data_IF_798168440768
#
_entry.id   IF_798168440768
#
_cell.length_a   1.000
_cell.length_b   1.000
_cell.length_c   1.000
_cell.angle_alpha   90.00
_cell.angle_beta   90.00
_cell.angle_gamma   90.00
#
_symmetry.space_group_name_H-M   'P 1'
#
loop_
_entity.id
_entity.type
_entity.pdbx_description
1 polymer ?
#
# COMPACT_ATOMS: atom_id res chain seq x y z
N UNK A 1 -0.69 -2.60 -8.24
CA UNK A 1 0.52 -1.92 -7.92
C UNK A 1 2.29 -2.21 -7.50
N UNK A 2 3.08 -2.33 -7.88
CA UNK A 2 4.18 -3.18 -7.61
C UNK A 2 5.24 -2.59 -6.80
N UNK A 3 5.65 -4.10 -5.91
CA UNK A 3 5.88 -3.28 -4.52
C UNK A 3 6.95 -4.56 -4.11
N UNK A 4 7.98 -4.13 -3.30
CA UNK A 4 9.29 -4.89 -2.75
C UNK A 4 8.98 -6.39 -2.03
N UNK A 5 7.52 -5.92 -1.41
CA UNK A 5 7.03 -6.89 -0.85
C UNK A 5 5.36 -6.32 0.12
N UNK A 6 4.33 -7.43 0.30
CA UNK A 6 3.51 -6.84 1.07
C UNK A 6 3.21 -7.20 2.20
N UNK A 7 2.69 -6.03 3.08
CA UNK A 7 2.42 -6.00 4.39
C UNK A 7 1.03 -6.51 4.60
N UNK A 8 0.57 -7.04 5.46
CA UNK A 8 -1.01 -7.66 6.04
C UNK A 8 -1.05 -6.84 6.85
N UNK A 9 -2.10 -5.79 7.01
CA UNK A 9 -2.37 -4.98 8.73
C UNK A 9 -3.22 -5.72 8.82
N UNK A 10 -3.09 -6.30 9.99
CA UNK A 10 -4.56 -7.09 10.59
C UNK A 10 -5.08 -6.41 11.88
N UNK A 11 -5.02 -5.16 12.16
CA UNK A 11 -5.83 -4.13 12.85
C UNK A 11 -6.40 -3.11 12.16
N UNK A 12 -7.17 -2.85 10.97
CA UNK A 12 -7.71 -2.25 10.69
C UNK A 12 -9.25 -2.28 11.28
N UNK A 13 -9.60 -1.65 11.40
CA UNK A 13 -11.46 -1.62 11.88
C UNK A 13 -11.99 -0.40 11.23
N UNK A 14 -12.78 -1.04 10.56
CA UNK A 14 -13.76 0.02 9.49
C UNK A 14 -14.51 0.17 10.75
N UNK A 15 -14.81 1.76 10.68
CA UNK A 15 -16.16 2.18 11.51
C UNK A 15 -17.00 2.37 10.65
N UNK A 16 -17.77 1.44 10.06
CA UNK A 16 -19.10 1.36 9.47
C UNK A 16 -20.33 1.82 10.18
N UNK A 17 -21.20 2.82 9.43
CA UNK A 17 -22.65 3.41 10.78
C UNK A 17 -23.29 2.38 10.98
N UNK A 18 -23.59 1.16 10.74
CA UNK A 18 -24.31 0.29 11.23
C UNK A 18 -23.28 -0.71 12.34
N UNK A 19 -23.31 -0.44 13.48
CA UNK A 19 -23.21 -1.55 14.76
C UNK A 19 -22.26 -2.74 14.76
N UNK A 20 -21.70 -3.10 14.08
CA UNK A 20 -20.07 -4.07 13.94
C UNK A 20 -18.96 -3.75 13.63
N UNK A 21 -18.53 -3.51 14.23
CA UNK A 21 -16.65 -3.67 13.54
C UNK A 21 -15.94 -4.54 13.11
N UNK A 22 -16.14 -4.74 12.16
CA UNK A 22 -15.26 -5.52 10.75
C UNK A 22 -13.96 -5.33 10.99
N UNK A 23 -12.86 -6.20 11.25
CA UNK A 23 -11.96 -6.45 10.98
C UNK A 23 -11.87 -6.24 9.59
N UNK A 24 -10.85 -5.32 8.97
CA UNK A 24 -10.67 -5.75 8.04
C UNK A 24 -9.15 -5.62 7.55
N UNK A 25 -9.00 -7.06 6.56
CA UNK A 25 -7.37 -6.72 6.25
C UNK A 25 -7.04 -6.92 4.65
N UNK A 26 -6.25 -5.75 4.51
CA UNK A 26 -5.61 -5.55 3.20
C UNK A 26 -4.07 -5.76 2.88
N UNK A 27 -3.67 -5.96 1.60
CA UNK A 27 -2.13 -5.79 1.63
C UNK A 27 -2.13 -3.66 1.43
N UNK A 28 -0.48 -4.00 2.07
CA UNK A 28 0.09 -2.55 1.80
C UNK A 28 1.56 -2.78 0.97
N UNK A 29 2.04 -1.99 0.59
CA UNK A 29 3.26 -1.53 0.24
C UNK A 29 4.47 -0.64 1.02
N UNK A 30 5.71 -0.77 1.58
CA UNK A 30 6.12 -0.30 2.03
C UNK A 30 6.34 1.42 1.39
N UNK A 31 6.01 2.19 1.95
CA UNK A 31 6.68 3.77 1.15
C UNK A 31 7.98 3.66 1.41
N UNK A 32 8.98 3.36 2.37
CA UNK A 32 10.35 3.32 1.98
C UNK A 32 11.14 2.69 1.18
N UNK A 33 10.53 1.77 0.47
CA UNK A 33 11.85 0.56 -0.38
C UNK A 33 10.99 1.41 -1.78
N UNK A 34 9.61 2.43 -2.06
CA UNK A 34 9.20 2.57 -2.74
C UNK A 34 7.72 1.50 -4.04
N UNK A 35 7.39 2.10 -4.82
CA UNK A 35 6.41 1.25 -4.75
C UNK A 35 6.04 1.91 -6.78
N UNK A 36 5.51 1.50 -7.69
CA UNK A 36 4.66 1.66 -8.45
C UNK A 36 3.58 1.53 -8.85
N UNK A 37 2.87 2.69 -10.00
CA UNK A 37 1.44 2.77 -9.92
C UNK A 37 1.90 3.14 -11.11
N UNK A 38 0.63 2.35 -12.45
CA UNK A 38 0.27 2.45 -13.40
C UNK A 38 -0.48 4.23 -13.45
N UNK A 39 -0.46 4.32 -15.03
CA UNK A 39 -1.37 5.63 -15.13
C UNK A 39 -2.17 5.51 -15.04
N UNK A 40 -3.07 4.22 -15.31
CA UNK A 40 -4.41 3.49 -15.70
C UNK A 40 -5.18 3.45 -14.40
N UNK A 41 -3.71 2.79 -13.11
CA UNK A 41 -4.24 2.71 -11.59
C UNK A 41 -4.70 4.10 -11.17
N UNK A 42 -3.74 4.73 -11.40
CA UNK A 42 -3.58 6.43 -10.93
C UNK A 42 -5.37 7.16 -11.30
N UNK A 43 -5.37 7.03 -12.65
CA UNK A 43 -6.98 7.30 -12.98
C UNK A 43 -8.27 6.72 -12.34
N UNK A 44 -7.95 5.17 -12.52
CA UNK A 44 -8.99 4.56 -11.39
C UNK A 44 -8.84 5.02 -10.13
N UNK A 45 -7.86 5.75 -9.34
CA UNK A 45 -7.71 6.20 -8.01
C UNK A 45 -8.72 7.75 -8.00
N UNK A 46 -8.13 8.41 -8.82
CA UNK A 46 -8.68 9.99 -8.95
C UNK A 46 -10.02 10.23 -8.30
N UNK A 47 -11.30 9.65 -8.76
CA UNK A 47 -12.36 9.95 -8.09
C UNK A 47 -12.73 9.73 -6.49
N UNK A 48 -12.02 8.62 -6.11
CA UNK A 48 -12.19 8.22 -5.04
C UNK A 48 -10.79 8.77 -3.56
N UNK A 49 -9.66 9.10 -4.68
CA UNK A 49 -8.60 9.83 -3.81
C UNK A 49 -7.93 11.34 -4.16
N UNK A 50 -8.48 11.65 -5.54
CA UNK A 50 -8.32 12.99 -6.45
C UNK A 50 -8.59 14.59 -5.35
N UNK A 51 -8.49 15.22 -5.16
CA UNK A 51 -8.75 16.70 -5.07
C UNK A 51 -8.77 16.75 -3.32
N UNK A 52 -7.89 16.35 -2.87
CA UNK A 52 -7.67 16.48 -0.97
C UNK A 52 -8.01 14.68 -0.36
N UNK A 53 -8.64 14.28 -1.37
CA UNK A 53 -9.54 13.08 -0.65
C UNK A 53 -8.48 12.40 0.26
N UNK A 54 -7.78 11.71 -0.65
CA UNK A 54 -6.16 10.79 -0.16
C UNK A 54 -6.06 10.96 1.42
N UNK A 55 -5.95 12.36 1.72
CA UNK A 55 -5.10 12.73 2.67
C UNK A 55 -6.56 12.45 3.94
N UNK A 56 -7.69 12.92 3.23
CA UNK A 56 -8.72 12.90 4.13
C UNK A 56 -9.02 10.97 4.30
N UNK A 57 -8.91 10.54 3.65
CA UNK A 57 -9.01 8.81 4.03
C UNK A 57 -7.42 8.52 4.72
N UNK A 58 -6.52 9.03 4.69
CA UNK A 58 -5.42 8.77 5.49
C UNK A 58 -5.98 9.05 7.15
N UNK A 59 -6.28 10.81 6.89
CA UNK A 59 -6.31 11.14 8.50
C UNK A 59 -7.79 10.33 9.35
N UNK A 60 -8.89 10.16 8.37
CA UNK A 60 -10.05 8.79 8.93
C UNK A 60 -9.46 7.86 9.00
N UNK A 61 -8.46 6.71 8.78
CA UNK A 61 -8.32 5.34 9.10
C UNK A 61 -6.27 5.76 10.52
N UNK A 62 -6.54 7.05 10.49
CA UNK A 62 -5.33 7.17 11.10
C UNK A 62 -3.92 6.31 10.73
N UNK A 63 -3.91 6.10 9.68
CA UNK A 63 -2.76 5.05 9.04
C UNK A 63 -1.66 6.30 8.07
N UNK A 64 -0.07 5.75 7.71
CA UNK A 64 0.62 6.23 7.25
C UNK A 64 0.09 6.46 5.50
N UNK A 65 0.71 7.24 5.11
CA UNK A 65 0.22 7.52 3.20
C UNK A 65 0.16 6.02 2.70
N UNK A 66 1.44 5.03 2.95
CA UNK A 66 1.93 4.19 2.32
C UNK A 66 0.76 2.85 2.74
N UNK A 67 0.10 2.94 3.76
CA UNK A 67 -0.90 1.90 4.23
C UNK A 67 -2.17 2.74 3.82
N UNK A 68 -2.42 3.91 3.23
CA UNK A 68 -3.69 4.81 2.50
C UNK A 68 -3.86 4.08 1.22
N UNK A 69 -2.28 4.16 0.61
CA UNK A 69 -2.45 3.76 -0.85
C UNK A 69 -2.65 2.14 -0.85
N UNK A 70 -2.30 1.05 -0.01
CA UNK A 70 -2.39 -0.10 0.03
C UNK A 70 -4.26 -0.41 0.31
N UNK A 71 -4.93 0.34 1.15
CA UNK A 71 -6.20 0.19 1.53
C UNK A 71 -7.27 0.74 0.50
N UNK A 72 -6.66 1.47 -0.59
CA UNK A 72 -7.80 2.21 -1.68
C UNK A 72 -7.20 1.45 -2.85
N UNK A 73 -6.18 0.70 -3.19
CA UNK A 73 -5.74 -0.07 -3.91
C UNK A 73 -6.41 -1.63 -3.66
N UNK A 74 -6.18 -2.01 -2.65
CA UNK A 74 -6.54 -3.05 -2.13
C UNK A 74 -7.62 -3.46 -1.67
N UNK A 75 -7.96 -2.74 -0.97
CA UNK A 75 -9.48 -2.92 -0.35
C UNK A 75 -10.70 -2.04 -1.36
N UNK A 76 -10.36 -0.78 -1.46
CA UNK A 76 -11.45 0.09 -1.96
C UNK A 76 -11.93 -0.62 -3.59
N UNK A 77 -10.30 -0.07 -4.36
CA UNK A 77 -10.85 -1.27 -5.50
C UNK A 77 -10.65 -2.25 -6.17
N UNK A 78 -10.17 -3.16 -4.95
CA UNK A 78 -10.11 -4.66 -5.35
C UNK A 78 -8.73 -4.98 -6.20
N UNK A 79 -7.77 -4.45 -6.22
CA UNK A 79 -6.65 -4.98 -7.09
C UNK A 79 -5.45 -5.17 -6.37
N UNK A 80 -4.98 -6.56 -6.10
CA UNK A 80 -4.19 -6.99 -6.01
C UNK A 80 -2.61 -6.21 -6.19
N UNK A 81 -1.64 -6.00 -5.14
CA UNK A 81 -0.45 -5.78 -5.17
C UNK A 81 0.18 -6.81 -6.16
N UNK A 82 1.36 -6.36 -6.54
CA UNK A 82 2.32 -7.21 -7.52
C UNK A 82 3.81 -6.66 -6.78
N UNK A 83 4.46 -8.12 -5.98
CA UNK A 83 5.34 -8.39 -5.46
C UNK A 83 6.37 -8.28 -6.54
N UNK A 84 7.69 -7.40 -6.67
CA UNK A 84 8.92 -7.45 -7.62
C UNK A 84 9.65 -7.13 -6.51
N UNK A 85 10.68 -8.23 -6.29
CA UNK A 85 11.83 -8.72 -5.87
C UNK A 85 13.35 -7.18 -5.63
N UNK A 86 13.04 -6.27 -6.96
CA UNK A 86 13.98 -5.30 -6.50
C UNK A 86 13.94 -3.96 -6.36
N UNK A 87 13.01 -3.81 -5.26
CA UNK A 87 12.71 -2.92 -4.26
C UNK A 87 13.13 -3.19 -2.86
N UNK A 88 13.76 -2.34 -2.20
CA UNK A 88 14.60 -2.89 -1.20
C UNK A 88 14.14 -1.64 -0.05
N UNK A 89 13.78 -1.94 1.54
CA UNK A 89 13.85 -1.11 2.10
C UNK A 89 15.19 -1.39 3.12
N UNK A 90 15.11 -0.21 3.95
CA UNK A 90 16.11 -0.68 5.15
C UNK A 90 15.46 -1.34 6.61
N UNK A 91 14.31 -1.60 6.51
CA UNK A 91 13.44 -2.59 7.22
C UNK A 91 13.62 -4.09 6.79
N UNK A 92 14.26 -4.28 6.01
CA UNK A 92 14.92 -5.47 5.67
C UNK A 92 16.62 -5.37 5.56
N UNK A 93 17.02 -7.21 5.92
CA UNK A 93 18.41 -7.25 6.42
C UNK A 93 19.21 -6.72 4.76
N UNK A 94 19.79 -5.79 5.10
CA UNK A 94 20.53 -4.82 3.70
C UNK A 94 21.72 -6.09 3.16
N UNK A 95 22.48 -6.18 4.60
CA UNK A 95 23.74 -7.24 4.34
C UNK A 95 23.48 -8.68 3.59
N UNK A 96 22.02 -8.70 3.32
CA UNK A 96 21.89 -10.00 3.25
C UNK A 96 21.78 -9.76 1.27
N UNK A 97 21.34 -8.75 1.06
CA UNK A 97 21.52 -8.39 -0.49
C UNK A 97 22.59 -8.60 -1.22
N UNK A 98 22.35 -9.68 -2.28
CA UNK A 98 23.54 -10.25 -2.99
C UNK A 98 23.76 -9.14 -3.68
N UNK A 99 25.42 -8.90 -3.98
CA UNK A 99 26.24 -8.04 -4.45
C UNK A 99 25.90 -7.98 -5.90
N UNK A 100 26.03 -9.04 -6.69
CA UNK A 100 26.23 -9.60 -7.63
C UNK A 100 24.49 -9.09 -8.23
N UNK A 101 23.32 -9.25 -7.91
CA UNK A 101 21.91 -8.18 -8.18
C UNK A 101 21.96 -7.23 -8.32
N UNK A 102 22.92 -6.44 -7.48
CA UNK A 102 22.61 -4.90 -7.32
C UNK A 102 22.18 -3.86 -8.50
N UNK A 103 22.86 -4.85 -9.66
CA UNK A 103 22.54 -4.00 -10.74
C UNK A 103 21.11 -4.24 -11.43
N UNK A 104 20.65 -5.47 -11.27
CA UNK A 104 19.11 -5.50 -11.36
C UNK A 104 18.39 -4.44 -10.52
N UNK A 105 18.47 -3.76 -9.82
CA UNK A 105 17.98 -2.60 -8.96
C UNK A 105 17.52 -1.66 -9.95
#
# INVERSE_FOLDING_TARGET
MCVPYAHKDPSFLAQQKSTRDKKITFWFATGGAGFCISRALALKMLPIAGGGKFVEIGDKIRFPDDVTMGFIVEHLLRIPLTVVDQFHSHLEPMEFLRPEMFHDQ
#
